data_IF_354871117606
#
_entry.id   IF_354871117606
#
_cell.length_a   1.000
_cell.length_b   1.000
_cell.length_c   1.000
_cell.angle_alpha   90.00
_cell.angle_beta   90.00
_cell.angle_gamma   90.00
#
_symmetry.space_group_name_H-M   'P 1'
#
loop_
_entity.id
_entity.type
_entity.pdbx_description
1 polymer ?
#
# COMPACT_ATOMS: atom_id res chain seq x y z
N UNK A 1 -68.17 37.77 -6.69
CA UNK A 1 -68.26 38.58 -5.00
C UNK A 1 -67.23 37.16 -4.93
N UNK A 2 -65.98 37.50 -4.28
CA UNK A 2 -65.41 38.33 -3.33
C UNK A 2 -65.88 37.26 -2.10
N UNK A 3 -64.71 36.65 -0.96
CA UNK A 3 -63.41 37.41 -0.37
C UNK A 3 -62.25 36.32 -0.40
N UNK A 4 -61.15 37.38 -0.28
CA UNK A 4 -60.15 36.61 0.13
C UNK A 4 -59.44 36.86 1.80
N UNK A 5 -59.41 35.91 2.20
CA UNK A 5 -58.28 36.29 3.37
C UNK A 5 -56.50 35.25 3.98
N UNK A 6 -55.69 36.45 3.85
CA UNK A 6 -54.25 35.85 3.83
C UNK A 6 -54.27 35.60 5.19
N UNK A 7 -53.26 34.60 5.74
CA UNK A 7 -52.08 34.84 6.73
C UNK A 7 -51.82 33.88 7.05
N UNK A 8 -50.15 33.23 6.99
CA UNK A 8 -49.08 33.19 7.44
C UNK A 8 -48.73 32.73 8.63
N UNK A 9 -47.36 32.15 8.60
CA UNK A 9 -46.48 31.36 9.79
C UNK A 9 -46.44 30.19 10.25
N UNK A 10 -45.73 29.31 10.24
CA UNK A 10 -44.47 29.09 10.89
C UNK A 10 -44.71 28.00 11.59
N UNK A 11 -43.51 27.06 11.58
CA UNK A 11 -42.98 26.13 13.06
C UNK A 11 -43.58 24.77 13.19
N UNK A 12 -42.71 23.95 12.68
CA UNK A 12 -42.13 23.09 13.69
C UNK A 12 -42.78 22.25 14.72
N UNK A 13 -43.12 20.86 14.49
CA UNK A 13 -42.69 19.77 15.32
C UNK A 13 -43.72 18.29 14.99
N UNK A 14 -42.99 17.66 14.95
CA UNK A 14 -43.97 15.84 15.43
C UNK A 14 -44.43 15.40 15.72
N UNK A 15 -45.00 14.89 14.76
CA UNK A 15 -45.92 13.51 14.33
C UNK A 15 -45.61 12.49 13.29
N UNK A 16 -45.91 11.54 13.67
CA UNK A 16 -46.21 10.43 14.21
C UNK A 16 -45.74 9.10 14.04
N UNK A 17 -45.57 8.08 14.97
CA UNK A 17 -45.90 7.13 15.20
C UNK A 17 -46.88 6.58 17.28
N UNK A 18 -47.73 6.85 16.89
CA UNK A 18 -48.46 5.67 16.77
C UNK A 18 -48.04 4.28 17.10
N UNK A 19 -48.70 3.80 18.46
CA UNK A 19 -49.48 3.42 18.94
C UNK A 19 -49.37 2.83 20.83
N UNK A 20 -50.20 3.24 21.49
CA UNK A 20 -50.28 2.72 22.57
C UNK A 20 -50.37 1.36 23.04
N UNK A 21 -49.54 0.72 24.03
CA UNK A 21 -50.27 -0.04 24.76
C UNK A 21 -49.57 -0.27 26.25
N UNK A 22 -50.35 0.17 27.22
CA UNK A 22 -50.85 -0.41 28.82
C UNK A 22 -49.14 -0.25 29.71
N UNK A 23 -49.21 0.25 30.58
CA UNK A 23 -48.21 0.27 31.74
C UNK A 23 -48.62 -0.81 32.41
N UNK A 24 -47.39 -1.51 33.22
CA UNK A 24 -47.60 -2.06 34.75
C UNK A 24 -46.81 -3.28 34.40
N UNK A 25 -45.45 -2.72 35.56
CA UNK A 25 -44.75 -3.80 36.50
C UNK A 25 -43.20 -3.32 36.37
N UNK A 26 -42.83 -2.57 37.34
CA UNK A 26 -41.36 -3.02 38.09
C UNK A 26 -40.23 -3.35 37.50
N UNK A 27 -39.27 -2.65 37.61
CA UNK A 27 -38.23 -3.06 37.03
C UNK A 27 -37.21 -3.11 38.39
N UNK A 28 -36.65 -4.25 38.84
CA UNK A 28 -35.19 -4.48 39.81
C UNK A 28 -34.16 -3.41 39.24
N UNK A 29 -33.86 -2.52 40.18
CA UNK A 29 -32.50 -1.93 39.93
C UNK A 29 -31.14 -2.59 40.43
N UNK A 30 -30.77 -2.88 39.01
CA UNK A 30 -29.11 -3.75 39.29
C UNK A 30 -28.26 -2.27 39.30
N UNK A 31 -27.61 -2.24 40.39
CA UNK A 31 -26.37 -1.91 40.63
C UNK A 31 -25.53 -2.06 39.62
N UNK A 32 -25.20 -1.59 38.88
CA UNK A 32 -23.75 -2.26 38.06
C UNK A 32 -22.67 -1.65 38.82
N UNK A 33 -21.60 -2.38 39.39
CA UNK A 33 -20.85 -2.07 40.07
C UNK A 33 -19.45 -2.00 38.98
N UNK A 34 -18.71 -0.96 39.18
CA UNK A 34 -17.63 -0.44 38.19
C UNK A 34 -17.08 -1.38 37.97
N UNK A 35 -16.53 -2.56 36.79
CA UNK A 35 -15.61 -3.42 36.63
C UNK A 35 -14.36 -2.72 36.01
N UNK A 36 -13.71 -2.60 36.96
CA UNK A 36 -12.01 -2.13 36.87
C UNK A 36 -11.56 -3.30 35.40
N UNK A 37 -11.75 -2.66 34.47
CA UNK A 37 -10.83 -3.39 32.90
C UNK A 37 -9.62 -2.81 33.20
N UNK A 38 -8.45 -3.74 34.18
CA UNK A 38 -7.29 -3.65 33.70
C UNK A 38 -7.16 -3.78 31.95
N UNK A 39 -6.45 -2.64 31.51
CA UNK A 39 -5.90 -2.69 29.98
C UNK A 39 -5.23 -4.07 30.15
N UNK A 40 -5.46 -5.09 28.85
CA UNK A 40 -4.85 -5.67 28.46
C UNK A 40 -4.05 -5.38 27.30
N UNK A 41 -2.68 -5.14 27.16
CA UNK A 41 -1.94 -5.00 25.98
C UNK A 41 -2.57 -6.45 25.47
N UNK A 42 -3.06 -6.26 23.98
CA UNK A 42 -3.01 -7.88 23.15
C UNK A 42 -2.04 -8.74 23.01
N UNK A 43 -1.84 -9.01 24.28
CA UNK A 43 -0.92 -10.58 23.62
C UNK A 43 -1.22 -11.50 22.60
N UNK A 44 -0.43 -11.80 21.12
CA UNK A 44 -0.47 -11.89 20.27
C UNK A 44 -0.11 -13.44 20.33
N UNK A 45 -0.42 -13.95 21.30
CA UNK A 45 -0.59 -15.64 21.36
C UNK A 45 -2.27 -16.41 21.29
N UNK A 46 -2.28 -17.34 20.56
CA UNK A 46 -3.94 -18.20 20.20
C UNK A 46 -5.28 -17.52 19.73
N UNK A 47 -4.90 -17.30 18.25
CA UNK A 47 -6.68 -18.07 17.94
C UNK A 47 -6.31 -18.60 16.83
N UNK A 48 -6.34 -19.54 16.35
CA UNK A 48 -6.82 -20.01 14.63
C UNK A 48 -7.78 -20.17 14.21
N UNK A 49 -9.13 -19.09 14.04
CA UNK A 49 -10.16 -19.05 13.75
C UNK A 49 -10.20 -17.54 12.83
N UNK A 50 -9.96 -17.82 11.51
CA UNK A 50 -10.48 -16.68 10.82
C UNK A 50 -9.88 -15.14 10.93
N UNK A 51 -8.76 -15.23 10.48
CA UNK A 51 -7.76 -13.64 10.40
C UNK A 51 -8.93 -12.93 9.80
N UNK A 52 -10.15 -11.95 10.76
CA UNK A 52 -11.12 -11.00 10.50
C UNK A 52 -10.60 -10.18 9.11
N UNK A 53 -11.14 -10.01 8.06
CA UNK A 53 -10.92 -9.50 6.84
C UNK A 53 -10.24 -8.24 7.03
N UNK A 54 -10.53 -7.65 8.05
CA UNK A 54 -9.79 -6.19 8.67
C UNK A 54 -8.63 -6.26 9.37
N UNK A 55 -8.27 -7.29 9.77
CA UNK A 55 -6.97 -7.88 10.53
C UNK A 55 -6.05 -8.17 8.88
N UNK A 56 -6.52 -9.17 7.75
CA UNK A 56 -5.29 -9.06 7.02
C UNK A 56 -5.07 -8.14 6.13
N UNK A 57 -6.26 -7.24 6.11
CA UNK A 57 -6.09 -5.90 5.54
C UNK A 57 -4.91 -4.77 5.52
N UNK A 58 -4.93 -4.80 7.15
CA UNK A 58 -3.88 -4.23 8.24
C UNK A 58 -2.46 -4.69 8.04
N UNK A 59 -2.13 -5.88 8.20
CA UNK A 59 -1.51 -7.06 8.05
C UNK A 59 -0.96 -6.94 6.51
N UNK A 60 -1.32 -7.05 5.81
CA UNK A 60 -1.08 -6.93 3.98
C UNK A 60 -0.56 -5.03 4.15
N UNK A 61 -1.02 -4.07 4.58
CA UNK A 61 -0.35 -2.69 4.17
C UNK A 61 0.97 -2.73 5.21
N UNK A 62 1.06 -3.68 6.48
CA UNK A 62 2.20 -3.41 7.53
C UNK A 62 3.25 -3.94 6.30
N UNK A 63 3.68 -5.19 5.63
CA UNK A 63 4.08 -5.96 5.29
C UNK A 63 4.71 -5.70 3.49
N UNK A 64 3.35 -4.46 3.05
CA UNK A 64 4.44 -3.92 1.98
C UNK A 64 5.02 -2.87 2.17
N UNK A 65 4.58 -1.76 3.39
CA UNK A 65 5.54 -1.26 4.01
C UNK A 65 6.93 -1.41 4.43
N UNK A 66 6.43 -2.70 5.20
CA UNK A 66 8.36 -3.28 5.25
C UNK A 66 9.23 -3.45 3.70
N UNK A 67 8.70 -3.92 2.73
CA UNK A 67 8.96 -3.97 1.70
C UNK A 67 9.55 -2.74 1.10
N UNK A 68 8.76 -1.25 0.72
CA UNK A 68 9.30 -0.24 0.56
C UNK A 68 10.37 0.36 1.20
N UNK A 69 10.29 -0.11 2.26
CA UNK A 69 11.24 0.60 3.81
C UNK A 69 12.60 -0.18 3.36
N UNK A 70 12.03 -1.57 2.87
CA UNK A 70 13.77 -2.31 2.38
C UNK A 70 14.21 -1.25 1.09
N UNK A 71 12.98 -1.80 0.11
CA UNK A 71 13.50 -1.21 -1.27
C UNK A 71 13.85 0.36 -1.20
N UNK A 72 13.45 1.21 -0.19
CA UNK A 72 14.11 2.47 -0.12
C UNK A 72 15.66 2.46 0.01
N UNK A 73 15.87 1.62 1.00
CA UNK A 73 17.50 1.21 1.76
C UNK A 73 18.48 0.71 0.07
N UNK A 74 17.87 0.26 -0.90
CA UNK A 74 18.72 -0.76 -1.45
C UNK A 74 18.94 -1.84 -1.61
N UNK A 75 17.94 -2.38 -0.50
CA UNK A 75 17.92 -4.12 -0.24
C UNK A 75 17.76 -4.94 -1.42
N UNK A 76 18.46 -5.76 -1.81
CA UNK A 76 18.76 -6.65 -3.14
C UNK A 76 17.25 -7.37 -3.09
N UNK A 77 16.66 -7.64 -4.03
CA UNK A 77 15.33 -8.10 -4.52
C UNK A 77 15.33 -9.75 -3.83
N UNK A 78 16.01 -10.29 -3.70
CA UNK A 78 16.24 -11.35 -2.96
C UNK A 78 16.36 -11.68 -1.47
N UNK A 79 17.20 -10.96 -0.90
CA UNK A 79 16.80 -10.48 0.40
C UNK A 79 15.38 -9.84 0.88
N UNK A 80 15.20 -9.04 0.26
CA UNK A 80 13.43 -8.23 0.70
C UNK A 80 12.63 -9.32 0.25
N UNK A 81 12.55 -10.60 -0.40
CA UNK A 81 11.66 -11.66 -0.45
C UNK A 81 12.01 -12.41 0.78
N UNK A 82 13.21 -12.65 0.82
CA UNK A 82 13.44 -13.71 2.31
C UNK A 82 12.86 -13.06 3.64
N UNK A 83 13.44 -11.46 3.47
CA UNK A 83 12.50 -11.05 4.27
C UNK A 83 10.79 -10.93 5.16
N UNK A 84 10.44 -10.97 3.92
CA UNK A 84 8.81 -11.21 3.40
C UNK A 84 8.23 -12.63 3.67
N UNK A 85 9.11 -13.53 3.70
CA UNK A 85 8.65 -14.93 4.04
C UNK A 85 9.15 -15.02 5.74
N UNK A 86 10.37 -14.39 6.24
CA UNK A 86 10.58 -14.34 7.23
C UNK A 86 9.29 -13.68 8.39
N UNK A 87 8.12 -12.25 7.76
CA UNK A 87 7.48 -11.71 8.57
C UNK A 87 6.23 -12.79 8.49
N UNK A 88 5.56 -13.25 7.15
CA UNK A 88 4.79 -14.12 7.22
C UNK A 88 5.30 -15.69 8.37
N UNK A 89 5.98 -15.95 8.33
CA UNK A 89 6.05 -17.20 9.15
C UNK A 89 6.42 -16.47 10.46
N UNK A 90 6.89 -15.60 10.95
CA UNK A 90 7.48 -14.86 12.14
C UNK A 90 5.98 -14.62 13.07
N UNK A 91 5.13 -14.29 12.05
CA UNK A 91 3.20 -13.86 12.64
C UNK A 91 2.60 -15.00 12.38
N UNK A 92 2.63 -16.47 11.91
CA UNK A 92 2.32 -17.54 11.86
C UNK A 92 1.08 -17.31 10.65
N UNK A 93 1.54 -16.64 9.98
CA UNK A 93 0.51 -15.87 8.61
C UNK A 93 0.35 -17.62 7.26
N UNK A 94 -0.57 -17.78 7.30
CA UNK A 94 -1.10 -18.89 6.31
C UNK A 94 -1.02 -18.36 4.81
N UNK A 95 0.13 -18.79 4.12
CA UNK A 95 0.20 -17.82 2.97
C UNK A 95 -0.69 -18.33 2.09
N UNK A 96 -1.50 -19.67 1.45
CA UNK A 96 -2.71 -20.22 1.28
C UNK A 96 -3.94 -19.22 1.43
N UNK A 97 -4.49 -19.37 2.99
CA UNK A 97 -5.85 -18.40 3.12
C UNK A 97 -5.08 -16.65 2.47
N UNK A 98 -4.15 -15.99 2.67
CA UNK A 98 -3.52 -15.06 1.91
C UNK A 98 -3.52 -14.41 0.61
N UNK A 99 -3.35 -16.07 0.09
CA UNK A 99 -3.55 -15.56 -1.81
C UNK A 99 -5.44 -15.61 -1.69
N UNK A 100 -6.21 -16.91 -1.14
CA UNK A 100 -7.37 -17.03 -1.35
C UNK A 100 -8.02 -15.73 -1.16
N UNK A 101 -7.45 -14.89 0.37
CA UNK A 101 -8.35 -13.47 0.36
C UNK A 101 -7.51 -12.61 -0.58
N UNK A 102 -6.86 -12.76 -1.34
CA UNK A 102 -6.32 -11.59 -2.34
C UNK A 102 -7.03 -11.72 -3.29
N UNK A 103 -7.32 -12.83 -4.04
CA UNK A 103 -8.41 -13.53 -5.11
C UNK A 103 -9.63 -12.52 -4.85
N UNK A 104 -9.86 -12.58 -3.89
CA UNK A 104 -11.30 -11.81 -3.09
C UNK A 104 -11.24 -10.56 -3.33
N UNK A 105 -10.18 -9.90 -3.02
CA UNK A 105 -10.37 -8.67 -2.22
C UNK A 105 -9.35 -7.56 -3.03
N UNK A 106 -9.26 -7.54 -4.00
CA UNK A 106 -9.14 -6.50 -5.28
C UNK A 106 -9.29 -5.08 -5.33
N UNK A 107 -9.98 -4.51 -4.14
CA UNK A 107 -10.57 -3.10 -3.51
C UNK A 107 -9.37 -2.16 -3.60
N UNK A 108 -8.34 -2.56 -2.84
CA UNK A 108 -7.77 -2.05 -1.90
C UNK A 108 -6.28 -1.94 -3.27
N UNK A 109 -5.32 -0.70 -3.08
CA UNK A 109 -3.93 -0.93 -4.05
C UNK A 109 -3.13 -1.89 -3.74
N UNK A 110 -2.87 -1.83 -1.82
CA UNK A 110 -2.12 -2.96 -1.59
C UNK A 110 -2.30 -3.93 -1.56
N UNK A 111 -3.69 -4.40 -2.00
CA UNK A 111 -3.87 -6.08 -1.92
C UNK A 111 -3.70 -6.62 -3.27
N UNK A 112 -3.92 -5.81 -4.55
CA UNK A 112 -3.93 -5.68 -5.85
C UNK A 112 -2.09 -5.89 -6.24
N UNK A 113 -1.50 -5.14 -5.38
CA UNK A 113 0.27 -5.66 -5.30
C UNK A 113 0.49 -6.77 -4.97
N UNK A 114 0.61 -6.98 -3.72
CA UNK A 114 0.65 -8.34 -3.07
C UNK A 114 0.01 -9.08 -4.07
N UNK A 115 -1.26 -9.05 -4.68
CA UNK A 115 -1.56 -10.11 -5.77
C UNK A 115 -0.38 -10.12 -6.71
N UNK A 116 -0.57 -9.15 -7.30
CA UNK A 116 0.92 -9.23 -8.63
C UNK A 116 2.05 -9.36 -8.16
N UNK A 117 2.80 -9.33 -6.39
CA UNK A 117 3.82 -10.10 -6.24
C UNK A 117 4.01 -11.60 -6.03
N UNK A 118 2.88 -11.94 -5.58
CA UNK A 118 2.64 -13.20 -5.86
C UNK A 118 2.44 -14.23 -7.29
N UNK A 119 2.13 -13.20 -8.10
CA UNK A 119 2.16 -14.20 -9.78
C UNK A 119 3.69 -13.61 -9.72
N UNK A 120 4.21 -12.69 -9.51
CA UNK A 120 5.97 -12.54 -9.92
C UNK A 120 7.09 -13.13 -9.32
N UNK A 121 6.63 -14.11 -7.94
CA UNK A 121 7.47 -14.98 -7.24
C UNK A 121 7.08 -16.07 -7.19
N UNK A 122 5.87 -16.85 -7.75
CA UNK A 122 5.85 -17.65 -7.45
C UNK A 122 4.79 -18.08 -6.13
N UNK A 123 4.26 -17.24 -5.44
CA UNK A 123 4.14 -17.67 -3.90
C UNK A 123 2.46 -18.45 -3.88
N UNK A 124 2.21 -19.56 -3.69
CA UNK A 124 0.74 -19.98 -3.42
C UNK A 124 0.29 -20.41 -5.22
N UNK A 125 1.44 -19.42 -6.28
CA UNK A 125 0.81 -19.89 -7.56
C UNK A 125 1.57 -19.82 -8.88
N UNK A 126 1.54 -20.09 -9.67
CA UNK A 126 3.13 -20.54 -10.93
C UNK A 126 3.39 -18.90 -11.13
N UNK A 127 4.36 -18.56 -11.41
CA UNK A 127 5.91 -17.03 -11.87
C UNK A 127 4.63 -17.27 -13.21
N UNK A 128 3.84 -16.25 -13.16
CA UNK A 128 2.94 -15.02 -14.13
C UNK A 128 2.98 -13.56 -14.63
N UNK A 129 3.92 -13.37 -15.52
CA UNK A 129 4.28 -12.31 -15.78
C UNK A 129 3.62 -11.45 -16.15
N UNK A 130 2.61 -11.87 -17.25
CA UNK A 130 1.82 -11.27 -18.10
C UNK A 130 0.38 -10.27 -16.75
N UNK A 131 0.01 -11.38 -15.87
CA UNK A 131 -0.83 -10.79 -14.69
C UNK A 131 -0.10 -10.03 -13.52
N UNK A 132 1.24 -10.66 -13.55
CA UNK A 132 1.92 -9.50 -12.49
C UNK A 132 1.83 -7.85 -13.00
N UNK A 133 2.41 -7.99 -14.53
CA UNK A 133 2.18 -6.69 -15.33
C UNK A 133 0.83 -5.89 -14.84
N UNK A 134 -0.50 -6.58 -15.54
CA UNK A 134 -1.80 -6.21 -14.92
C UNK A 134 -1.89 -5.54 -13.76
N UNK A 135 -1.12 -6.83 -12.36
CA UNK A 135 -2.24 -6.17 -11.69
C UNK A 135 -1.13 -4.56 -10.71
N UNK A 136 -0.16 -4.58 -11.30
CA UNK A 136 1.15 -3.91 -10.76
C UNK A 136 0.04 -2.11 -11.56
N UNK A 137 0.39 -2.60 -12.95
CA UNK A 137 -0.59 -1.35 -13.67
C UNK A 137 -1.82 -0.78 -13.06
N UNK A 138 -2.94 -1.74 -12.39
CA UNK A 138 -3.93 -1.64 -11.45
C UNK A 138 -3.66 -0.80 -10.04
N UNK A 139 -2.43 -1.70 -9.68
CA UNK A 139 -2.28 -0.66 -8.67
C UNK A 139 -1.47 0.60 -8.21
N UNK A 140 -0.94 0.80 -9.15
CA UNK A 140 -0.06 2.01 -9.63
C UNK A 140 -0.85 3.21 -9.67
N UNK A 141 -2.16 2.92 -10.94
CA UNK A 141 -3.30 4.17 -10.94
C UNK A 141 -4.01 4.22 -9.59
N UNK A 142 -3.56 3.30 -8.47
CA UNK A 142 -4.37 3.56 -7.57
C UNK A 142 -3.30 4.20 -6.52
N UNK A 143 -2.43 4.96 -7.22
CA UNK A 143 -1.29 5.55 -6.21
C UNK A 143 -0.76 5.23 -5.57
N UNK A 144 -0.51 3.43 -5.93
CA UNK A 144 0.70 2.47 -4.61
C UNK A 144 2.23 2.78 -5.16
N UNK A 145 2.72 3.66 -4.54
CA UNK A 145 4.19 3.66 -4.69
C UNK A 145 5.05 2.47 -4.83
N UNK A 146 5.12 1.26 -4.10
CA UNK A 146 5.57 0.25 -4.41
C UNK A 146 5.02 -0.18 -5.78
N UNK A 147 3.95 -0.48 -6.33
CA UNK A 147 3.41 -0.67 -7.67
C UNK A 147 3.82 0.34 -9.23
N UNK A 148 4.14 1.80 -8.70
CA UNK A 148 4.55 2.88 -9.19
C UNK A 148 6.42 2.50 -9.58
N UNK A 149 6.96 1.98 -7.94
CA UNK A 149 8.24 1.55 -8.70
C UNK A 149 8.57 0.22 -9.31
N UNK A 150 8.24 -1.06 -8.84
CA UNK A 150 8.25 -2.12 -9.75
C UNK A 150 7.79 -2.10 -11.20
N UNK A 151 6.79 -1.53 -11.07
CA UNK A 151 6.49 -1.57 -12.65
C UNK A 151 7.21 -0.61 -13.59
N UNK A 152 8.34 0.82 -12.90
CA UNK A 152 8.84 1.67 -13.52
C UNK A 152 10.25 0.57 -13.59
N UNK A 153 10.46 -0.65 -13.09
CA UNK A 153 11.70 -1.03 -13.24
C UNK A 153 11.06 -2.20 -14.17
N UNK A 154 9.76 -2.67 -14.55
CA UNK A 154 9.97 -3.48 -15.35
C UNK A 154 9.62 -3.07 -16.68
N UNK A 155 9.24 -1.71 -16.88
CA UNK A 155 9.09 -0.89 -17.77
C UNK A 155 10.85 -0.50 -18.48
N UNK A 156 11.88 -0.87 -17.45
CA UNK A 156 13.15 -0.62 -18.18
C UNK A 156 13.55 -1.96 -18.61
N UNK A 157 13.61 -2.88 -17.65
CA UNK A 157 14.47 -4.45 -17.84
C UNK A 157 13.78 -5.33 -19.12
N UNK A 158 12.40 -5.41 -19.04
CA UNK A 158 11.40 -6.30 -19.58
C UNK A 158 11.16 -6.01 -20.72
N UNK A 159 11.72 -6.68 -22.09
CA UNK A 159 11.98 -6.66 -23.58
C UNK A 159 10.78 -6.23 -24.24
N UNK A 160 9.43 -7.21 -23.68
CA UNK A 160 8.34 -6.84 -24.02
C UNK A 160 7.29 -5.73 -23.54
N UNK A 161 7.69 -5.71 -22.77
CA UNK A 161 6.87 -4.42 -22.03
C UNK A 161 7.68 -2.81 -21.93
N UNK A 162 9.33 -2.92 -22.53
CA UNK A 162 9.68 -1.53 -22.34
C UNK A 162 8.80 -0.41 -23.04
N UNK A 163 9.50 0.35 -21.95
CA UNK A 163 8.53 1.60 -22.00
C UNK A 163 9.28 2.83 -21.37
N UNK A 164 10.95 3.55 -21.88
CA UNK A 164 11.58 3.94 -20.79
C UNK A 164 10.95 5.57 -20.56
N UNK A 165 9.97 5.94 -21.36
CA UNK A 165 9.18 7.31 -20.99
C UNK A 165 8.30 7.08 -19.79
N UNK A 166 7.44 6.20 -19.74
CA UNK A 166 6.41 5.45 -18.67
C UNK A 166 7.45 4.98 -17.38
N UNK A 167 8.85 4.99 -17.58
CA UNK A 167 9.40 4.36 -16.60
C UNK A 167 10.09 5.77 -15.86
N UNK A 168 10.49 6.77 -16.82
CA UNK A 168 11.16 7.83 -16.34
C UNK A 168 9.97 8.73 -15.61
N UNK A 169 8.83 9.05 -16.27
CA UNK A 169 7.31 9.79 -15.56
C UNK A 169 7.25 9.31 -14.16
N UNK A 170 7.24 7.92 -13.91
CA UNK A 170 6.93 7.27 -13.12
C UNK A 170 7.66 7.79 -11.50
N UNK A 171 9.15 7.83 -12.20
CA UNK A 171 10.41 7.66 -11.05
C UNK A 171 10.71 9.34 -11.14
N UNK A 172 10.61 10.34 -11.70
CA UNK A 172 10.28 11.89 -11.35
C UNK A 172 9.09 11.97 -10.52
N UNK A 173 7.73 11.52 -10.45
CA UNK A 173 6.41 11.70 -10.29
C UNK A 173 7.41 11.13 -8.52
N UNK A 174 7.52 10.40 -8.28
CA UNK A 174 7.54 9.70 -7.11
C UNK A 174 9.36 10.35 -6.38
N UNK A 175 9.98 11.05 -6.60
CA UNK A 175 10.67 11.83 -6.72
C UNK A 175 10.36 12.98 -5.92
N UNK A 176 9.06 13.67 -6.60
CA UNK A 176 8.82 14.81 -6.06
C UNK A 176 8.30 14.68 -4.34
N UNK A 177 8.16 13.38 -3.82
CA UNK A 177 7.84 12.69 -2.93
C UNK A 177 8.78 12.29 -2.16
N UNK A 178 9.92 12.74 -2.17
CA UNK A 178 11.25 12.38 -1.60
C UNK A 178 11.33 10.44 -1.31
N UNK A 179 10.84 10.07 -2.52
CA UNK A 179 11.53 8.36 -2.40
C UNK A 179 12.99 8.00 -2.70
N UNK A 180 13.28 7.67 -2.24
CA UNK A 180 14.95 7.12 -1.87
C UNK A 180 15.27 6.77 -2.96
N UNK A 181 14.73 5.43 -3.41
CA UNK A 181 14.76 4.27 -4.59
C UNK A 181 14.39 5.20 -5.78
N UNK A 182 13.20 6.10 -6.09
CA UNK A 182 12.83 6.46 -7.07
C UNK A 182 14.27 7.87 -7.83
N UNK A 183 14.80 8.84 -6.59
CA UNK A 183 15.41 9.46 -6.62
C UNK A 183 16.73 8.51 -7.27
N UNK A 184 17.39 7.46 -6.96
CA UNK A 184 18.32 6.75 -7.22
C UNK A 184 18.10 6.26 -8.76
N UNK A 185 16.97 5.45 -8.69
CA UNK A 185 16.36 5.28 -10.10
C UNK A 185 16.48 6.32 -10.90
N UNK A 186 15.49 7.78 -10.86
CA UNK A 186 15.88 8.99 -11.67
C UNK A 186 17.18 9.26 -12.23
N UNK A 187 17.96 8.99 -11.34
CA UNK A 187 19.53 9.07 -11.53
C UNK A 187 20.16 7.96 -13.09
N UNK A 188 19.80 6.98 -12.45
CA UNK A 188 19.95 5.76 -13.40
C UNK A 188 19.73 6.42 -14.94
N UNK A 189 18.16 6.48 -15.17
CA UNK A 189 17.28 7.52 -16.32
C UNK A 189 18.24 8.62 -16.85
N UNK A 190 18.69 9.79 -16.09
CA UNK A 190 19.85 10.34 -16.88
C UNK A 190 21.57 9.87 -17.19
N UNK A 191 21.45 8.80 -16.66
CA UNK A 191 23.07 8.02 -16.67
C UNK A 191 22.95 8.08 -18.11
N UNK A 192 22.11 6.79 -18.21
CA UNK A 192 21.59 5.98 -18.92
C UNK A 192 21.21 6.16 -20.45
N UNK A 193 20.26 7.64 -20.30
CA UNK A 193 19.05 8.20 -21.08
C UNK A 193 17.84 7.19 -21.20
N UNK A 194 17.95 6.78 -19.99
CA UNK A 194 16.19 5.94 -20.51
C UNK A 194 14.79 7.00 -20.09
N UNK A 195 14.57 7.48 -21.28
CA UNK A 195 13.21 8.12 -21.24
C UNK A 195 13.57 9.52 -20.89
N UNK A 196 14.83 9.92 -21.29
CA UNK A 196 15.69 11.16 -20.87
C UNK A 196 16.45 11.55 -21.69
N UNK A 197 17.56 12.42 -22.16
CA UNK A 197 18.35 12.82 -22.71
C UNK A 197 19.40 12.90 -21.61
N UNK A 198 20.88 12.05 -21.86
CA UNK A 198 22.03 11.88 -20.97
C UNK A 198 22.26 13.49 -20.48
N UNK A 199 22.41 13.06 -19.32
CA UNK A 199 22.99 13.89 -18.07
C UNK A 199 23.50 13.51 -17.10
N UNK A 200 25.16 13.63 -17.12
CA UNK A 200 25.61 13.17 -16.16
C UNK A 200 26.00 13.79 -15.19
N UNK A 201 26.30 14.87 -14.76
CA UNK A 201 26.16 15.74 -13.67
C UNK A 201 24.86 15.70 -12.84
N UNK A 202 23.43 15.48 -13.72
CA UNK A 202 22.48 15.49 -13.19
C UNK A 202 22.59 13.89 -12.28
N UNK A 203 22.76 12.66 -12.97
CA UNK A 203 22.65 11.59 -12.28
C UNK A 203 23.46 11.43 -11.37
N UNK A 204 24.63 12.20 -10.91
CA UNK A 204 25.27 12.22 -9.59
C UNK A 204 25.02 12.86 -8.83
N UNK A 205 24.17 14.22 -8.62
CA UNK A 205 23.61 14.61 -8.02
C UNK A 205 22.13 14.24 -7.27
N UNK A 206 21.61 13.38 -8.23
CA UNK A 206 20.61 12.89 -7.78
C UNK A 206 21.03 11.27 -6.70
N UNK A 207 21.73 10.64 -7.43
CA UNK A 207 22.62 9.62 -6.59
C UNK A 207 23.11 10.27 -5.53
N UNK A 208 23.82 11.23 -4.99
CA UNK A 208 23.93 11.80 -3.98
C UNK A 208 23.28 11.89 -2.77
N UNK A 209 22.03 12.23 -3.57
CA UNK A 209 20.31 12.80 -2.91
C UNK A 209 19.81 11.94 -2.29
N UNK A 210 20.25 10.26 -2.98
CA UNK A 210 19.14 9.13 -2.74
C UNK A 210 20.24 8.42 -1.52
N UNK A 211 21.65 8.99 -1.82
CA UNK A 211 22.45 8.27 -0.40
C UNK A 211 22.43 8.77 0.75
N UNK A 212 22.70 10.44 0.87
CA UNK A 212 22.00 11.22 2.27
C UNK A 212 20.90 10.39 2.70
N UNK A 213 20.12 9.91 1.77
CA UNK A 213 18.75 9.55 2.21
C UNK A 213 18.82 7.95 2.33
N UNK A 214 19.87 7.49 2.66
CA UNK A 214 20.53 5.97 2.78
C UNK A 214 20.04 4.93 1.76
N UNK A 215 20.11 5.06 0.66
CA UNK A 215 20.21 4.36 -0.50
C UNK A 215 21.23 3.91 -0.81
N UNK A 216 21.23 2.58 -0.50
CA UNK A 216 22.75 1.79 -0.69
C UNK A 216 22.86 1.63 -2.03
N UNK A 217 22.41 1.41 -3.24
CA UNK A 217 22.51 1.15 -4.27
C UNK A 217 23.01 2.47 -5.10
N UNK A 218 22.30 3.59 -4.61
CA UNK A 218 22.56 5.19 -4.42
C UNK A 218 23.98 5.54 -4.14
N UNK A 219 24.81 4.95 -2.90
CA UNK A 219 26.13 4.90 -2.69
C UNK A 219 27.13 3.90 -3.72
N UNK A 220 26.36 3.07 -4.03
CA UNK A 220 27.77 2.23 -5.30
C UNK A 220 27.55 2.74 -6.39
N UNK A 221 26.70 3.25 -7.37
CA UNK A 221 26.41 3.77 -8.07
C UNK A 221 26.96 5.00 -8.36
N UNK A 222 27.78 5.95 -7.01
CA UNK A 222 28.21 6.82 -6.73
C UNK A 222 29.81 6.49 -6.96
N UNK A 223 29.98 5.33 -6.01
CA UNK A 223 31.48 5.15 -6.21
C UNK A 223 31.81 4.26 -7.38
N UNK A 224 30.93 4.02 -8.61
CA UNK A 224 31.52 3.59 -9.39
C UNK A 224 31.65 4.51 -10.91
N UNK A 225 30.93 5.89 -10.31
CA UNK A 225 31.24 7.03 -10.95
C UNK A 225 32.45 7.50 -10.48
N UNK A 226 33.09 7.56 -9.57
CA UNK A 226 33.98 8.31 -8.96
C UNK A 226 35.14 7.37 -9.72
N UNK A 227 35.57 5.88 -9.63
CA UNK A 227 36.20 5.17 -10.49
C UNK A 227 36.76 5.26 -11.86
N UNK A 228 35.86 4.94 -12.80
CA UNK A 228 35.38 5.37 -14.08
C UNK A 228 35.19 6.68 -14.47
N UNK A 229 34.85 7.56 -13.79
CA UNK A 229 34.93 9.10 -14.87
C UNK A 229 35.94 9.77 -14.89
#
# INVERSE_FOLDING_TARGET
>A
MSEIKVTNDSDNSNISNTTNSSYGELVPNYKIDKINIKEIKPSIKYINENIYEEDLSFIIEELINIYLNDLNKGIKTNIRKKNFLDYINNNEINLQEMYYWLLNNQNNSYSIYLLGYFNYHGIETNINKEKTFELYQKAAKLENIVAQLDLAAIYIDERDKKNYEKAYELFKKLTEMENPNAINMLGYCYDYGFGIDVNKQKAVELYQKAADLGNSDALINLEIYEIFS
#
